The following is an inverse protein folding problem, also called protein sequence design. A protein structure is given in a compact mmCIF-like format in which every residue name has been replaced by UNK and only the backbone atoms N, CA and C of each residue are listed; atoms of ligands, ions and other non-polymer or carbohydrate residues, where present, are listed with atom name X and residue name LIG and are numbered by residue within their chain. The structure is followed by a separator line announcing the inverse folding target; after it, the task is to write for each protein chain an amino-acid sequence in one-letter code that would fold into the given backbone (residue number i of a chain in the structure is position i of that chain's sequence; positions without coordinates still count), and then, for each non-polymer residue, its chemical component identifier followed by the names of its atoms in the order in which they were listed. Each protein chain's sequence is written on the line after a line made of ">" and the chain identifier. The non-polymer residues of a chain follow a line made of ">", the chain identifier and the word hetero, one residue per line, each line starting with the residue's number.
data_IF_172232419889
#
_entry.id   IF_172232419889
#
_cell.length_a   1.000
_cell.length_b   1.000
_cell.length_c   1.000
_cell.angle_alpha   90.00
_cell.angle_beta   90.00
_cell.angle_gamma   90.00
#
_symmetry.space_group_name_H-M   'P 1'
#
loop_
_entity.id
_entity.type
_entity.pdbx_description
1 polymer ?
#
# COMPACT_ATOMS: atom_id res chain seq x y z
N UNK A 1 -6.35 -33.41 -15.24
CA UNK A 1 -7.87 -32.99 -16.31
C UNK A 1 -8.83 -32.28 -15.17
N UNK A 2 -9.04 -31.25 -15.04
CA UNK A 2 -9.95 -30.65 -14.23
C UNK A 2 -11.07 -31.45 -14.21
N UNK A 3 -11.94 -31.85 -12.66
CA UNK A 3 -13.46 -32.72 -13.37
C UNK A 3 -14.37 -31.66 -13.93
N UNK A 4 -15.46 -32.59 -14.36
CA UNK A 4 -16.53 -31.97 -15.21
C UNK A 4 -17.02 -30.57 -14.20
N UNK A 5 -17.22 -30.94 -13.06
CA UNK A 5 -18.11 -29.83 -12.19
C UNK A 5 -16.46 -28.68 -12.10
N UNK A 6 -15.77 -28.75 -12.06
CA UNK A 6 -14.34 -27.63 -12.02
C UNK A 6 -14.34 -26.90 -13.43
N UNK A 7 -14.69 -27.53 -14.93
CA UNK A 7 -15.15 -26.84 -15.78
C UNK A 7 -16.62 -25.88 -15.92
N UNK A 8 -17.36 -26.63 -15.34
CA UNK A 8 -18.33 -25.06 -15.50
C UNK A 8 -18.07 -24.60 -14.36
N UNK A 9 -17.47 -24.23 -13.12
CA UNK A 9 -17.27 -23.25 -12.23
C UNK A 9 -16.24 -22.26 -13.18
N UNK A 10 -14.80 -22.68 -14.06
CA UNK A 10 -14.27 -21.96 -14.50
C UNK A 10 -14.94 -21.35 -15.56
N UNK A 11 -15.97 -21.56 -16.04
CA UNK A 11 -16.79 -20.99 -17.20
C UNK A 11 -17.56 -19.79 -16.52
N UNK A 12 -17.83 -19.86 -15.25
CA UNK A 12 -19.05 -18.98 -14.81
C UNK A 12 -17.88 -17.69 -14.09
N UNK A 13 -16.21 -17.87 -13.86
CA UNK A 13 -15.59 -16.68 -13.13
C UNK A 13 -15.62 -15.41 -14.12
N UNK A 14 -15.91 -14.50 -13.09
CA UNK A 14 -16.01 -12.93 -13.85
C UNK A 14 -14.20 -12.23 -13.85
N UNK A 15 -13.67 -11.85 -15.03
CA UNK A 15 -12.72 -10.67 -14.73
C UNK A 15 -12.97 -9.57 -14.17
N UNK A 16 -13.01 -9.83 -12.69
CA UNK A 16 -13.19 -9.00 -11.99
C UNK A 16 -12.25 -9.15 -10.72
N UNK A 17 -12.00 -7.91 -9.68
CA UNK A 17 -10.86 -8.68 -8.92
C UNK A 17 -11.92 -9.59 -7.72
N UNK A 18 -11.00 -9.87 -7.11
CA UNK A 18 -12.22 -10.79 -5.54
C UNK A 18 -11.10 -12.01 -5.06
N UNK A 19 -11.12 -12.75 -4.13
CA UNK A 19 -10.97 -14.16 -3.37
C UNK A 19 -11.54 -15.08 -4.16
N UNK A 20 -10.21 -16.34 -4.22
CA UNK A 20 -10.80 -17.35 -4.51
C UNK A 20 -10.51 -18.58 -3.65
N UNK A 21 -11.49 -19.12 -3.43
CA UNK A 21 -10.95 -20.42 -2.65
C UNK A 21 -11.11 -22.14 -2.94
N UNK A 22 -9.94 -22.64 -2.69
CA UNK A 22 -9.72 -24.34 -3.01
C UNK A 22 -10.34 -25.13 -1.63
N UNK A 23 -11.49 -25.88 -2.11
CA UNK A 23 -11.81 -26.95 -1.14
C UNK A 23 -11.45 -28.19 -1.46
N UNK A 24 -11.19 -29.01 -0.67
CA UNK A 24 -10.90 -30.41 -1.20
C UNK A 24 -12.62 -31.52 -1.14
N UNK A 25 -12.65 -32.77 -1.24
CA UNK A 25 -13.53 -33.28 -1.28
C UNK A 25 -14.20 -33.64 0.13
N UNK A 26 -13.56 -33.28 0.79
CA UNK A 26 -14.71 -32.70 2.28
C UNK A 26 -15.55 -31.47 2.67
N UNK A 27 -14.72 -30.60 1.46
CA UNK A 27 -15.73 -28.93 1.80
C UNK A 27 -14.46 -28.42 2.76
N UNK A 28 -13.24 -28.83 3.07
CA UNK A 28 -12.67 -27.78 3.78
C UNK A 28 -11.23 -27.06 2.53
N UNK A 29 -11.24 -25.87 3.13
CA UNK A 29 -10.97 -24.99 2.01
C UNK A 29 -8.91 -25.20 2.85
N UNK A 30 -8.11 -25.46 1.38
CA UNK A 30 -7.28 -26.10 1.84
C UNK A 30 -6.11 -24.83 0.96
N UNK A 31 -7.01 -23.90 0.59
CA UNK A 31 -6.06 -22.50 -0.37
C UNK A 31 -6.82 -21.78 -0.92
N UNK A 32 -6.43 -20.67 0.01
CA UNK A 32 -7.09 -19.36 -0.31
C UNK A 32 -6.07 -18.20 -1.10
N UNK A 33 -6.59 -17.43 -2.15
CA UNK A 33 -5.60 -16.67 -3.14
C UNK A 33 -6.91 -15.07 -3.45
N UNK A 34 -5.79 -14.21 -3.56
CA UNK A 34 -6.86 -13.08 -4.14
C UNK A 34 -6.22 -12.90 -5.58
N UNK A 35 -7.01 -12.20 -6.74
CA UNK A 35 -6.80 -11.88 -8.10
C UNK A 35 -7.30 -10.39 -8.37
N UNK A 36 -6.57 -9.79 -9.09
CA UNK A 36 -7.12 -8.72 -9.80
C UNK A 36 -8.04 -9.46 -11.32
N UNK A 37 -7.85 -10.09 -11.32
CA UNK A 37 -8.67 -11.24 -12.13
C UNK A 37 -9.13 -12.30 -11.47
N UNK A 38 -10.24 -12.96 -11.28
CA UNK A 38 -10.05 -13.83 -10.59
C UNK A 38 -10.54 -14.99 -11.89
N UNK A 39 -11.28 -14.79 -13.69
CA UNK A 39 -11.15 -15.79 -14.33
C UNK A 39 -9.79 -16.15 -15.17
N UNK A 40 -8.66 -15.17 -15.30
CA UNK A 40 -7.28 -15.90 -15.72
C UNK A 40 -6.65 -16.49 -14.58
N UNK A 41 -6.57 -16.23 -13.26
CA UNK A 41 -6.40 -16.38 -12.20
C UNK A 41 -6.05 -18.03 -11.51
N UNK A 42 -7.60 -18.23 -11.37
CA UNK A 42 -7.88 -19.55 -10.87
C UNK A 42 -7.50 -20.10 -12.36
N UNK A 43 -8.04 -20.26 -13.70
CA UNK A 43 -7.80 -20.70 -14.76
C UNK A 43 -6.77 -21.03 -15.02
N UNK A 44 -5.50 -20.24 -14.80
CA UNK A 44 -3.75 -20.71 -14.75
C UNK A 44 -3.74 -21.90 -13.74
N UNK A 45 -4.38 -21.95 -12.84
CA UNK A 45 -4.01 -23.98 -11.94
C UNK A 45 -4.03 -24.85 -13.15
N UNK A 46 -5.35 -25.22 -13.82
CA UNK A 46 -5.87 -26.05 -14.76
C UNK A 46 -4.74 -26.24 -16.42
N UNK A 47 -3.85 -25.14 -16.60
CA UNK A 47 -2.92 -25.25 -17.51
C UNK A 47 -1.78 -25.87 -17.63
N UNK A 48 -1.62 -26.41 -18.47
CA UNK A 48 -0.33 -27.47 -18.49
C UNK A 48 1.03 -27.40 -18.26
N UNK A 49 1.28 -25.65 -18.14
CA UNK A 49 2.62 -25.10 -17.57
C UNK A 49 3.24 -25.11 -16.13
N UNK A 50 1.40 -24.82 -15.36
CA UNK A 50 1.53 -24.38 -14.14
C UNK A 50 1.35 -26.26 -13.58
N UNK A 51 1.58 -27.11 -14.04
CA UNK A 51 1.94 -28.59 -13.73
C UNK A 51 3.64 -28.60 -13.47
N UNK A 52 4.22 -27.71 -13.64
CA UNK A 52 5.77 -28.01 -13.59
C UNK A 52 6.03 -27.58 -12.27
N UNK A 53 5.46 -26.82 -11.12
CA UNK A 53 5.65 -26.58 -9.86
C UNK A 53 5.04 -27.76 -8.87
N UNK A 54 5.52 -28.57 -8.69
CA UNK A 54 5.36 -29.72 -7.51
C UNK A 54 4.36 -29.23 -6.29
N UNK A 55 4.35 -28.13 -5.83
CA UNK A 55 3.35 -27.77 -5.18
C UNK A 55 2.17 -27.34 -5.57
N UNK A 56 2.41 -27.07 -6.80
CA UNK A 56 0.98 -26.64 -7.55
C UNK A 56 -0.18 -27.83 -7.88
N UNK A 57 1.05 -28.45 -8.77
CA UNK A 57 -0.11 -29.83 -8.88
C UNK A 57 -0.41 -30.60 -8.32
N UNK A 58 0.34 -30.94 -6.55
CA UNK A 58 -0.68 -31.21 -5.36
C UNK A 58 -1.41 -30.74 -5.10
N UNK A 59 -1.45 -28.90 -5.09
CA UNK A 59 -2.65 -28.94 -4.57
C UNK A 59 -3.83 -28.84 -5.59
N UNK A 60 -3.50 -28.82 -6.80
CA UNK A 60 -4.66 -29.01 -8.20
C UNK A 60 -5.17 -30.76 -8.08
N UNK A 61 -4.41 -31.38 -7.96
CA UNK A 61 -5.08 -32.82 -7.06
C UNK A 61 -5.95 -33.11 -6.31
N UNK A 62 -5.64 -32.18 -5.19
CA UNK A 62 -6.69 -32.27 -4.21
C UNK A 62 -7.95 -31.27 -3.99
N UNK A 63 -8.23 -30.11 -5.57
CA UNK A 63 -9.35 -29.94 -5.54
C UNK A 63 -10.14 -29.96 -6.01
N UNK A 64 -11.49 -30.35 -5.07
CA UNK A 64 -12.90 -30.78 -5.45
C UNK A 64 -13.99 -29.29 -5.52
N UNK A 65 -13.97 -28.91 -4.96
CA UNK A 65 -14.42 -27.19 -4.95
C UNK A 65 -13.73 -25.77 -5.30
N UNK A 66 -14.33 -25.03 -6.08
CA UNK A 66 -13.85 -23.58 -5.82
C UNK A 66 -15.09 -22.90 -5.89
N UNK A 67 -14.91 -21.76 -4.85
CA UNK A 67 -15.42 -20.40 -4.38
C UNK A 67 -14.84 -19.55 -4.42
N UNK A 68 -15.71 -18.66 -4.83
CA UNK A 68 -15.24 -17.26 -5.50
C UNK A 68 -16.10 -16.08 -4.41
N UNK A 69 -15.03 -14.92 -4.16
CA UNK A 69 -15.81 -13.67 -3.74
C UNK A 69 -15.52 -12.42 -4.21
N UNK A 70 -16.50 -11.85 -5.59
CA UNK A 70 -15.98 -10.42 -5.62
C UNK A 70 -15.93 -9.38 -5.37
N UNK A 71 -14.73 -8.78 -5.30
CA UNK A 71 -14.58 -7.54 -4.57
C UNK A 71 -14.59 -5.98 -5.42
N UNK A 72 -14.96 -4.76 -4.82
CA UNK A 72 -15.15 -3.76 -5.30
C UNK A 72 -13.69 -3.37 -6.08
N UNK A 73 -12.40 -3.98 -5.68
CA UNK A 73 -11.26 -3.05 -5.65
C UNK A 73 -10.29 -4.37 -5.34
N UNK A 74 -9.12 -4.37 -5.61
CA UNK A 74 -8.00 -5.22 -5.72
C UNK A 74 -7.22 -4.73 -3.58
N UNK A 75 -7.35 -3.55 -3.28
CA UNK A 75 -7.28 -3.45 -1.98
C UNK A 75 -8.47 -4.24 -1.05
N UNK A 76 -9.77 -4.29 -1.18
CA UNK A 76 -10.63 -4.55 -0.43
C UNK A 76 -10.27 -6.35 -0.86
N UNK A 77 -10.20 -7.08 -2.21
CA UNK A 77 -9.61 -8.80 -2.14
C UNK A 77 -8.30 -9.03 -1.40
N UNK A 78 -7.21 -8.12 -1.31
CA UNK A 78 -6.45 -8.29 -0.08
C UNK A 78 -6.90 -8.51 1.11
N UNK A 79 -7.83 -7.42 1.32
CA UNK A 79 -8.12 -7.62 2.87
C UNK A 79 -9.13 -8.55 3.08
N UNK A 80 -9.93 -9.15 1.91
CA UNK A 80 -10.59 -10.49 2.52
C UNK A 80 -9.89 -11.54 1.92
N UNK A 81 -8.59 -11.55 1.53
CA UNK A 81 -7.75 -13.24 1.22
C UNK A 81 -6.95 -13.20 2.84
N UNK A 82 -6.53 -12.05 3.69
CA UNK A 82 -5.87 -12.30 4.72
C UNK A 82 -7.11 -12.73 5.62
N UNK A 83 -8.36 -12.26 5.84
CA UNK A 83 -9.38 -12.85 6.85
C UNK A 83 -9.40 -14.06 6.62
N UNK A 84 -9.69 -14.52 5.05
CA UNK A 84 -10.15 -15.42 5.06
C UNK A 84 -9.18 -16.24 4.82
N UNK A 85 -7.63 -16.29 4.95
CA UNK A 85 -6.83 -17.58 5.25
C UNK A 85 -6.42 -17.49 6.71
N UNK A 86 -6.82 -16.38 7.55
CA UNK A 86 -6.76 -16.41 9.26
C UNK A 86 -7.78 -17.03 9.83
N UNK A 87 -9.32 -17.24 8.94
CA UNK A 87 -10.28 -17.62 9.61
C UNK A 87 -10.10 -19.32 9.07
N UNK A 88 -9.18 -19.70 7.89
CA UNK A 88 -9.56 -21.05 7.38
C UNK A 88 -8.52 -21.93 7.65
N UNK A 89 -7.54 -21.10 8.12
CA UNK A 89 -5.89 -21.53 8.33
C UNK A 89 -5.52 -22.31 7.43
N UNK A 90 -5.84 -22.17 5.58
CA UNK A 90 -5.67 -23.27 4.92
C UNK A 90 -4.31 -23.58 4.64
N UNK A 91 -4.25 -25.22 4.65
CA UNK A 91 -2.76 -25.80 4.57
C UNK A 91 -1.57 -25.52 3.46
N UNK A 92 -2.01 -24.92 2.43
CA UNK A 92 -1.72 -24.64 1.27
C UNK A 92 -1.17 -23.16 1.36
N UNK A 93 -1.87 -22.62 1.83
CA UNK A 93 -0.71 -20.95 2.11
C UNK A 93 0.10 -21.03 3.22
N UNK A 94 1.42 -20.18 3.15
CA UNK A 94 2.51 -19.89 3.77
C UNK A 94 2.24 -19.12 4.79
N UNK A 95 1.84 -17.64 3.92
CA UNK A 95 2.11 -16.64 4.45
C UNK A 95 0.79 -15.93 4.56
N UNK A 96 0.81 -15.20 5.77
CA UNK A 96 -0.80 -14.74 6.41
C UNK A 96 -1.08 -15.50 7.25
N UNK A 97 -0.52 -16.87 7.76
CA UNK A 97 -0.80 -18.05 8.60
C UNK A 97 -0.96 -17.52 10.18
N UNK A 98 0.32 -16.22 10.27
CA UNK A 98 0.61 -15.46 11.66
C UNK A 98 -0.92 -14.87 11.97
N UNK A 99 -0.86 -14.24 13.03
CA UNK A 99 -2.08 -13.16 13.73
C UNK A 99 -2.01 -11.84 13.31
N UNK A 100 -0.97 -11.70 11.95
CA UNK A 100 -0.03 -9.99 11.77
C UNK A 100 -0.92 -9.82 10.74
N UNK A 101 -1.92 -8.64 11.21
CA UNK A 101 -2.61 -7.52 10.55
C UNK A 101 -1.97 -6.74 9.68
N UNK A 102 -1.91 -6.56 8.36
CA UNK A 102 -1.60 -5.53 7.46
C UNK A 102 -1.48 -4.35 8.32
N UNK A 103 0.23 -3.86 8.67
CA UNK A 103 0.53 -2.30 8.63
C UNK A 103 -0.45 -1.10 7.84
N UNK A 104 -0.97 -0.27 8.72
CA UNK A 104 -1.22 0.89 8.00
C UNK A 104 -0.82 2.32 8.63
N UNK A 105 -0.57 3.34 7.46
CA UNK A 105 -0.33 4.57 8.24
C UNK A 105 -1.30 5.60 8.51
N UNK A 106 -1.47 5.94 10.09
CA UNK A 106 -2.65 6.52 10.77
C UNK A 106 -2.22 7.92 10.32
N UNK A 107 -3.16 8.43 10.45
CA UNK A 107 -2.65 10.15 10.54
C UNK A 107 -4.15 10.81 11.51
N UNK A 108 -3.83 10.73 12.55
CA UNK A 108 -4.22 11.40 13.70
C UNK A 108 -5.12 12.88 13.48
N UNK A 109 -6.12 12.44 12.52
CA UNK A 109 -6.76 13.79 12.27
C UNK A 109 -7.67 14.63 12.93
N UNK A 110 -8.16 13.58 13.77
CA UNK A 110 -9.31 14.64 14.85
C UNK A 110 -8.31 15.28 15.90
N UNK A 111 -6.76 15.39 16.21
CA UNK A 111 -6.05 16.27 16.86
C UNK A 111 -5.68 17.79 15.79
N UNK A 112 -5.80 18.43 16.84
CA UNK A 112 -5.25 19.87 16.53
C UNK A 112 -4.37 20.06 15.72
N UNK A 113 -3.08 19.29 15.98
CA UNK A 113 -2.00 19.23 15.16
C UNK A 113 -2.02 17.76 14.90
N UNK A 114 -2.55 17.02 13.79
CA UNK A 114 -2.28 15.75 13.55
C UNK A 114 -0.78 15.35 13.71
N UNK A 115 -1.09 14.00 14.28
CA UNK A 115 0.29 13.01 14.69
C UNK A 115 0.09 12.32 13.21
N UNK A 116 1.50 11.39 12.70
CA UNK A 116 1.67 10.50 11.83
C UNK A 116 2.06 9.41 12.72
N UNK A 117 1.80 8.01 12.78
CA UNK A 117 1.82 6.66 13.53
C UNK A 117 1.63 5.38 12.29
N UNK A 118 1.92 4.81 12.96
CA UNK A 118 1.75 3.08 12.26
C UNK A 118 0.89 2.15 13.00
N UNK A 119 0.02 1.84 12.38
CA UNK A 119 -1.04 0.74 13.00
C UNK A 119 -1.22 -0.73 12.57
N UNK A 120 -1.79 -1.55 12.94
CA UNK A 120 -2.23 -2.59 12.07
C UNK A 120 -3.92 -2.82 12.77
N UNK A 121 -4.67 -1.54 13.11
CA UNK A 121 -6.01 -1.92 13.42
C UNK A 121 -6.95 -0.50 13.06
N UNK A 122 -7.95 -0.42 12.08
CA UNK A 122 -8.48 0.19 11.47
C UNK A 122 -9.46 0.66 12.41
N UNK A 123 -10.15 1.60 13.08
CA UNK A 123 -11.22 1.81 13.68
C UNK A 123 -11.95 3.21 13.27
N UNK A 124 -13.10 3.29 13.93
CA UNK A 124 -13.85 4.27 13.54
C UNK A 124 -14.01 5.63 14.37
N UNK A 125 -12.60 6.37 14.64
CA UNK A 125 -11.63 7.24 15.44
C UNK A 125 -12.11 7.89 15.01
N UNK A 126 -12.31 8.89 13.88
CA UNK A 126 -11.77 10.20 13.11
C UNK A 126 -10.64 10.14 12.13
N UNK A 127 -9.75 9.19 12.61
CA UNK A 127 -8.88 9.22 11.84
C UNK A 127 -8.90 9.01 10.14
N UNK A 128 -7.56 9.17 9.60
CA UNK A 128 -7.83 8.53 8.06
C UNK A 128 -6.51 7.42 8.21
N UNK A 129 -6.27 6.40 7.42
CA UNK A 129 -5.68 5.32 7.25
C UNK A 129 -5.60 5.18 5.85
N UNK A 130 -4.26 4.84 5.64
CA UNK A 130 -3.52 4.70 4.44
C UNK A 130 -2.77 3.58 4.54
N UNK A 131 -2.70 2.47 3.39
CA UNK A 131 -2.22 1.47 2.95
C UNK A 131 -3.34 0.66 2.72
N UNK A 132 -3.48 -1.08 2.82
CA UNK A 132 -1.88 -1.58 3.65
C UNK A 132 -0.89 -1.42 3.03
N UNK A 133 -0.13 -1.90 3.89
CA UNK A 133 1.20 -2.16 3.67
C UNK A 133 1.76 -3.71 3.66
N UNK A 134 2.73 -4.05 3.05
CA UNK A 134 2.84 -5.62 2.93
C UNK A 134 3.43 -5.75 3.71
N UNK A 135 3.96 -4.79 4.47
CA UNK A 135 4.83 -5.13 6.16
C UNK A 135 5.19 -4.10 6.71
N UNK A 136 5.18 -4.13 7.87
CA UNK A 136 5.80 -3.33 8.69
C UNK A 136 6.49 -2.19 8.44
N UNK A 137 8.26 -2.60 7.52
CA UNK A 137 9.47 -2.04 7.47
C UNK A 137 8.53 -1.18 5.97
N UNK A 138 7.81 -1.74 5.45
CA UNK A 138 7.74 -0.89 3.91
C UNK A 138 6.83 0.37 4.13
N UNK A 139 5.83 0.26 5.13
CA UNK A 139 5.29 1.74 6.08
C UNK A 139 6.00 2.67 6.53
N UNK A 140 6.95 1.90 7.18
CA UNK A 140 8.32 3.26 7.65
C UNK A 140 9.21 3.52 6.79
N UNK A 141 9.22 2.93 5.74
CA UNK A 141 10.22 3.53 4.90
C UNK A 141 9.49 4.19 4.03
N UNK A 142 7.88 3.85 3.75
CA UNK A 142 7.31 5.60 2.88
C UNK A 142 7.21 6.35 4.08
N UNK A 143 6.69 6.42 5.55
CA UNK A 143 7.10 7.40 6.30
C UNK A 143 8.21 8.21 6.36
N UNK A 144 9.48 7.70 6.49
CA UNK A 144 10.74 8.22 6.42
C UNK A 144 10.87 9.09 5.13
N UNK A 145 10.40 8.74 3.78
CA UNK A 145 10.20 9.56 2.32
C UNK A 145 9.60 10.26 2.75
N UNK A 146 8.09 10.41 3.23
CA UNK A 146 7.12 11.47 3.72
C UNK A 146 7.31 12.63 4.41
N UNK A 147 8.38 12.39 5.75
CA UNK A 147 8.91 12.90 6.39
C UNK A 147 10.10 14.01 5.66
N UNK A 148 10.99 13.70 4.92
CA UNK A 148 11.51 14.30 4.17
C UNK A 148 11.00 15.61 3.33
N UNK A 149 9.35 15.54 2.92
CA UNK A 149 8.93 16.45 2.03
C UNK A 149 7.54 16.83 2.84
N UNK A 150 7.37 16.38 3.49
CA UNK A 150 6.07 17.08 4.43
C UNK A 150 6.22 17.11 6.13
N UNK A 151 7.02 18.33 6.57
CA UNK A 151 7.58 18.27 8.06
C UNK A 151 6.55 18.40 8.61
N UNK A 152 6.07 17.06 9.60
CA UNK A 152 5.10 16.63 10.74
C UNK A 152 5.89 16.63 11.88
N UNK A 153 4.84 16.80 13.03
CA UNK A 153 5.52 16.26 14.68
C UNK A 153 5.24 14.61 14.76
N UNK A 154 5.90 14.52 15.58
CA UNK A 154 6.24 12.82 16.34
C UNK A 154 6.48 13.03 17.44
N UNK A 155 6.27 14.21 18.08
CA UNK A 155 6.45 14.18 19.24
C UNK A 155 4.94 13.57 19.98
N UNK A 156 5.13 13.48 21.13
CA UNK A 156 3.40 12.90 22.39
C UNK A 156 3.21 13.66 22.94
N UNK A 157 3.96 14.60 23.11
CA UNK A 157 3.16 16.50 24.03
C UNK A 157 2.37 17.17 23.61
N UNK A 158 1.71 18.35 24.19
CA UNK A 158 0.57 18.92 24.01
C UNK A 158 1.35 19.52 23.45
N UNK A 159 1.11 20.28 22.14
CA UNK A 159 1.03 21.53 21.43
C UNK A 159 0.17 22.97 21.79
N UNK A 160 1.03 23.81 22.36
CA UNK A 160 0.62 25.30 22.84
C UNK A 160 1.21 26.09 21.94
N UNK A 161 2.59 26.13 21.43
CA UNK A 161 2.97 27.10 20.64
C UNK A 161 4.39 27.76 21.88
N UNK A 162 4.42 27.58 23.05
CA UNK A 162 4.86 28.28 23.66
C UNK A 162 6.53 27.57 24.36
N UNK A 163 6.53 26.42 23.60
CA UNK A 163 7.96 25.99 24.07
C UNK A 163 9.31 26.49 23.51
N UNK A 164 9.89 26.95 24.46
CA UNK A 164 11.28 28.09 24.77
C UNK A 164 12.47 27.45 23.76
N UNK A 165 12.49 26.47 23.32
CA UNK A 165 13.15 25.92 22.03
C UNK A 165 12.54 24.88 21.32
N UNK A 166 13.08 24.83 19.63
CA UNK A 166 13.19 24.19 19.16
C UNK A 166 14.28 22.62 19.32
N UNK A 167 12.90 21.72 18.89
CA UNK A 167 13.92 20.60 18.86
C UNK A 167 14.91 20.43 17.53
N UNK A 168 15.54 18.86 17.53
CA UNK A 168 16.31 18.76 16.80
C UNK A 168 15.46 18.16 15.09
N UNK A 169 14.60 18.03 15.22
CA UNK A 169 13.98 17.72 14.11
C UNK A 169 13.35 18.58 12.98
N UNK A 170 13.24 19.90 13.91
CA UNK A 170 13.09 21.15 13.34
C UNK A 170 14.12 21.64 12.63
N UNK A 171 15.40 21.74 13.86
CA UNK A 171 17.07 22.34 12.78
C UNK A 171 16.99 21.01 11.32
N UNK A 172 16.64 19.98 11.45
CA UNK A 172 16.73 19.14 10.51
C UNK A 172 15.94 19.09 9.11
N UNK A 173 15.43 20.01 9.26
CA UNK A 173 13.71 19.93 8.74
C UNK A 173 12.76 19.23 8.26
N UNK A 174 12.60 18.16 9.55
CA UNK A 174 11.60 17.28 9.73
C UNK A 174 10.06 17.07 10.55
N UNK A 175 10.66 18.52 11.16
CA UNK A 175 9.18 19.66 11.99
C UNK A 175 9.25 20.64 11.57
N UNK A 176 7.51 21.18 11.24
CA UNK A 176 7.37 22.55 10.67
C UNK A 176 7.13 23.25 12.29
N UNK A 177 7.45 22.61 14.06
CA UNK A 177 7.18 22.58 14.87
C UNK A 177 6.61 23.62 15.41
N UNK A 178 5.13 23.43 15.63
CA UNK A 178 4.32 24.15 16.05
C UNK A 178 3.97 24.33 17.18
N UNK A 179 5.22 23.65 18.04
CA UNK A 179 5.69 23.25 19.89
C UNK A 179 6.06 24.73 20.04
N UNK A 180 6.65 25.91 19.15
CA UNK A 180 7.20 27.29 19.55
C UNK A 180 6.59 27.89 18.73
N UNK A 181 5.70 27.61 17.96
CA UNK A 181 4.59 28.88 17.14
C UNK A 181 5.32 29.00 15.70
N UNK A 182 5.61 28.45 15.28
CA UNK A 182 6.58 28.89 14.07
C UNK A 182 5.50 28.43 13.08
N UNK A 183 4.61 27.96 13.10
CA UNK A 183 3.40 27.57 12.07
C UNK A 183 1.96 27.14 13.32
N UNK A 184 1.07 28.03 12.35
CA UNK A 184 0.37 28.17 13.17
C UNK A 184 -0.87 27.23 12.81
N UNK A 185 -2.14 26.74 13.53
CA UNK A 185 -2.77 25.45 13.20
C UNK A 185 -3.37 25.46 11.88
N UNK A 186 -3.23 26.20 11.47
CA UNK A 186 -4.23 26.08 9.82
C UNK A 186 -2.71 26.10 8.98
N UNK A 187 -1.71 26.30 8.89
CA UNK A 187 -0.87 25.79 8.39
C UNK A 187 -0.35 24.51 8.80
N UNK A 188 0.07 24.11 9.65
CA UNK A 188 0.43 22.86 9.63
C UNK A 188 -0.53 21.72 9.51
N UNK A 189 -2.02 22.07 9.57
CA UNK A 189 -2.81 21.55 8.70
C UNK A 189 -2.60 21.21 7.19
N UNK A 190 -2.37 22.62 6.58
CA UNK A 190 -1.88 22.13 5.57
C UNK A 190 -1.33 21.10 4.80
N UNK A 191 -0.22 21.43 5.48
CA UNK A 191 1.41 20.15 5.43
C UNK A 191 0.80 18.52 5.76
N UNK A 192 -0.28 18.45 6.78
CA UNK A 192 -0.71 17.45 7.20
C UNK A 192 -1.40 16.98 5.64
N UNK A 193 -2.52 17.93 5.16
CA UNK A 193 -3.46 17.62 3.92
C UNK A 193 -2.67 17.02 2.73
N UNK A 194 -1.81 17.87 2.35
CA UNK A 194 -0.69 17.75 1.06
C UNK A 194 -0.07 16.37 1.97
N UNK A 195 0.42 15.65 2.70
CA UNK A 195 0.84 14.38 3.30
C UNK A 195 -0.30 13.52 3.03
N UNK A 196 -1.43 13.86 3.33
CA UNK A 196 -2.72 12.70 2.71
C UNK A 196 -2.94 12.52 1.21
N UNK A 197 -2.42 13.37 0.60
CA UNK A 197 -3.12 13.78 -0.94
C UNK A 197 -1.70 12.97 -1.58
N UNK A 198 -0.92 12.75 -0.84
CA UNK A 198 0.51 12.33 -1.33
C UNK A 198 0.35 10.81 -1.13
N UNK A 199 -0.45 10.17 -0.32
CA UNK A 199 -0.63 9.11 0.70
C UNK A 199 -1.68 8.51 -0.47
N UNK A 200 -2.50 9.34 -0.85
CA UNK A 200 -3.70 8.50 -1.67
C UNK A 200 -2.94 8.26 -3.20
N UNK A 201 -1.92 8.75 -3.64
CA UNK A 201 -1.51 8.42 -5.17
C UNK A 201 -1.69 9.80 -5.84
N UNK A 202 -1.95 10.85 -5.11
CA UNK A 202 -2.32 12.49 -6.11
C UNK A 202 -0.58 12.95 -5.79
N UNK A 203 0.27 12.64 -6.51
CA UNK A 203 1.52 13.36 -6.44
C UNK A 203 1.48 14.29 -7.65
N UNK A 204 1.03 14.31 -8.58
CA UNK A 204 0.94 15.07 -9.53
C UNK A 204 0.59 16.73 -8.74
N UNK A 205 -0.46 17.24 -8.43
CA UNK A 205 -0.98 18.23 -7.55
C UNK A 205 -0.20 18.78 -6.83
N UNK A 206 0.63 17.52 -5.89
CA UNK A 206 1.16 18.25 -5.07
C UNK A 206 2.81 18.75 -4.74
N UNK A 207 3.36 18.17 -6.33
CA UNK A 207 4.42 18.64 -6.69
C UNK A 207 4.15 20.32 -7.40
N UNK A 208 3.17 20.35 -8.05
CA UNK A 208 2.82 21.54 -8.58
C UNK A 208 2.38 22.56 -7.71
N UNK A 209 1.96 22.10 -6.86
CA UNK A 209 1.61 23.04 -5.70
C UNK A 209 3.34 23.54 -4.82
N UNK A 210 4.48 22.54 -4.94
CA UNK A 210 5.55 22.98 -4.18
C UNK A 210 6.39 23.50 -4.94
N UNK A 211 6.45 23.25 -6.23
CA UNK A 211 7.18 24.12 -7.52
C UNK A 211 6.44 25.77 -7.41
N UNK A 212 5.38 25.90 -7.48
CA UNK A 212 4.37 27.44 -6.84
C UNK A 212 5.55 27.83 -5.55
N UNK A 213 4.69 27.24 -4.40
CA UNK A 213 5.96 27.85 -3.61
C UNK A 213 7.35 28.16 -3.24
N UNK A 214 8.05 27.21 -4.24
CA UNK A 214 9.92 27.47 -4.74
C UNK A 214 9.68 28.72 -5.06
N UNK A 215 8.67 28.84 -5.89
CA UNK A 215 9.00 30.32 -7.36
C UNK A 215 8.68 31.06 -6.04
N UNK A 216 7.73 31.55 -5.52
CA UNK A 216 6.99 32.38 -4.95
C UNK A 216 8.61 32.75 -3.63
N UNK A 217 9.01 31.63 -3.11
CA UNK A 217 10.31 31.98 -2.04
C UNK A 217 11.44 32.73 -2.87
N UNK A 218 11.88 31.80 -3.81
CA UNK A 218 12.87 32.62 -5.06
C UNK A 218 12.29 33.56 -5.44
N UNK A 219 11.23 34.30 -5.79
CA UNK A 219 10.09 35.86 -5.76
C UNK A 219 10.29 36.58 -4.58
N UNK A 220 10.39 36.14 -3.72
CA UNK A 220 10.23 36.89 -2.08
C UNK A 220 12.20 37.30 -1.92
N UNK A 221 13.23 36.23 -2.46
CA UNK A 221 14.54 36.35 -2.34
C UNK A 221 14.75 35.43 -1.25
N UNK A 222 14.00 34.16 -0.64
CA UNK A 222 14.31 33.47 0.84
C UNK A 222 14.61 32.62 -0.22
N UNK A 223 15.90 32.64 -0.02
CA UNK A 223 16.91 30.86 -1.16
C UNK A 223 16.88 29.49 -0.43
N UNK A 224 17.06 29.90 1.22
CA UNK A 224 17.24 28.79 1.66
C UNK A 224 15.52 28.15 1.49
N UNK A 225 14.52 28.82 1.87
CA UNK A 225 13.74 28.57 1.51
C UNK A 225 13.22 27.40 0.24
N UNK A 226 13.10 28.24 -0.67
CA UNK A 226 13.18 27.49 -2.00
C UNK A 226 14.11 26.48 -2.09
N UNK A 227 15.42 26.43 -1.91
CA UNK A 227 16.34 25.50 -2.01
C UNK A 227 15.87 24.18 -1.36
N UNK A 228 15.56 23.94 0.16
CA UNK A 228 14.76 23.41 1.08
C UNK A 228 13.38 22.64 0.01
N UNK A 229 12.49 23.39 -0.86
CA UNK A 229 11.37 23.19 -1.25
C UNK A 229 11.64 21.96 -2.84
N UNK A 230 12.63 22.86 -3.04
CA UNK A 230 13.23 22.28 -4.80
C UNK A 230 13.93 20.79 -4.06
N UNK A 231 14.43 20.52 -2.98
CA UNK A 231 15.02 19.22 -2.63
C UNK A 231 14.22 18.34 -2.29
N UNK A 232 13.01 18.59 -1.78
CA UNK A 232 11.66 18.16 -1.92
C UNK A 232 11.41 17.38 -2.67
N UNK A 233 10.79 18.72 -3.95
CA UNK A 233 10.49 17.71 -5.02
C UNK A 233 10.98 16.69 -5.52
N UNK A 234 12.66 17.13 -5.79
CA UNK A 234 13.58 16.04 -6.33
C UNK A 234 13.41 14.60 -5.39
N UNK A 235 13.60 14.98 -4.12
CA UNK A 235 13.33 13.70 -3.33
C UNK A 235 11.71 12.52 -4.05
N UNK A 236 10.57 13.56 -3.96
CA UNK A 236 9.04 13.14 -4.72
C UNK A 236 9.68 12.45 -6.13
N UNK A 237 10.01 12.83 -7.10
CA UNK A 237 10.54 12.43 -8.63
C UNK A 237 11.18 11.12 -8.49
N UNK A 238 12.27 10.85 -7.82
CA UNK A 238 13.03 9.90 -7.79
C UNK A 238 12.23 8.73 -6.92
N UNK A 239 11.01 8.88 -6.46
CA UNK A 239 10.33 7.68 -5.82
C UNK A 239 9.22 7.41 -6.30
N UNK A 240 8.57 8.19 -7.03
CA UNK A 240 7.09 8.37 -8.61
C UNK A 240 8.46 7.72 -9.63
N UNK A 241 9.39 7.65 -9.99
CA UNK A 241 10.24 7.06 -11.34
C UNK A 241 10.39 5.56 -10.45
N UNK A 242 10.87 5.34 -9.57
CA UNK A 242 11.03 3.66 -9.11
C UNK A 242 10.11 2.66 -8.62
N UNK A 243 8.78 3.61 -8.49
CA UNK A 243 7.55 3.05 -8.48
C UNK A 243 7.59 2.99 -9.62
N UNK A 244 7.23 3.58 -10.83
CA UNK A 244 6.72 3.06 -12.13
C UNK A 244 7.75 1.94 -12.45
N UNK A 245 9.31 2.19 -12.52
CA UNK A 245 9.96 1.07 -12.74
C UNK A 245 9.78 -0.35 -12.31
N UNK A 246 8.77 -0.08 -10.56
CA UNK A 246 8.81 -1.43 -10.42
C UNK A 246 7.14 -2.15 -10.87
N UNK A 247 6.68 -1.07 -11.42
CA UNK A 247 5.07 -1.83 -11.86
C UNK A 247 5.56 -1.83 -13.41
N UNK A 248 6.10 -1.75 -13.89
CA UNK A 248 6.52 -2.32 -15.34
C UNK A 248 7.00 -3.40 -15.18
N UNK A 249 8.14 -3.76 -14.24
CA UNK A 249 9.02 -4.92 -13.92
C UNK A 249 7.86 -6.02 -13.77
N UNK A 250 6.93 -5.28 -12.54
CA UNK A 250 5.86 -6.39 -12.09
C UNK A 250 4.82 -6.87 -13.44
N UNK A 251 4.53 -6.08 -14.39
CA UNK A 251 3.97 -6.35 -15.87
C UNK A 251 4.49 -7.58 -16.25
N UNK A 252 6.06 -7.19 -16.46
CA UNK A 252 6.94 -7.83 -17.10
C UNK A 252 7.20 -9.27 -16.50
N UNK A 253 6.96 -9.29 -15.28
CA UNK A 253 6.83 -10.89 -14.89
C UNK A 253 6.06 -12.22 -15.00
N UNK A 254 4.50 -11.29 -14.93
CA UNK A 254 3.63 -11.94 -15.80
C UNK A 254 3.52 -12.31 -17.52
N UNK A 255 5.14 -11.87 -17.98
CA UNK A 255 5.28 -12.15 -19.38
C UNK A 255 6.98 -12.73 -19.56
N UNK A 256 7.34 -13.49 -18.84
CA UNK A 256 8.03 -14.88 -19.20
C UNK A 256 7.36 -15.60 -19.93
N UNK A 257 6.85 -15.12 -21.29
CA UNK A 257 6.31 -16.33 -21.98
C UNK A 257 7.96 -16.09 -22.52
N UNK A 258 8.46 -17.14 -22.29
CA UNK A 258 10.02 -17.86 -23.60
C UNK A 258 9.33 -17.44 -25.07
N UNK A 259 10.05 -16.81 -25.59
CA UNK A 259 10.72 -16.31 -27.08
C UNK A 259 11.54 -17.27 -27.52
N UNK A 260 10.88 -18.36 -28.57
CA UNK A 260 11.73 -19.27 -28.61
C UNK A 260 12.72 -19.08 -30.21
N UNK A 261 13.52 -19.41 -30.20
CA UNK A 261 14.11 -20.23 -31.65
C UNK A 261 15.44 -20.23 -31.79
N UNK A 262 16.24 -20.97 -32.75
CA UNK A 262 15.78 -21.99 -33.54
C UNK A 262 17.92 -22.50 -33.37
N UNK A 263 17.56 -23.64 -33.68
CA UNK A 263 18.74 -24.53 -34.38
C UNK A 263 19.32 -25.67 -32.96
#
# INVERSE_FOLDING_TARGET
>A
MPSPKIEQILKTLPSKPGVYLHKNVHGKVIYVGKAVNLKSRVRSYFHQSAQHNAKTRRLVEEIADIEFIVAESELEALLLENTLIKKNQPRFNVRLKDDKRYPYIKVHWQDPFPRVTTTRRLQNDGARYFGPYTAAWAAYQTLDLVRKMFPYLTCTRTIDGNDSRACLYYHIGRCAAPCIGVVNQAEYRAIIDQLCDFLNGNTEPVVADLRRQMDTAAENLDFERAAQIRDQIKAIDQIVEKQKVINASTIDEDVIAFAQAEG
#
